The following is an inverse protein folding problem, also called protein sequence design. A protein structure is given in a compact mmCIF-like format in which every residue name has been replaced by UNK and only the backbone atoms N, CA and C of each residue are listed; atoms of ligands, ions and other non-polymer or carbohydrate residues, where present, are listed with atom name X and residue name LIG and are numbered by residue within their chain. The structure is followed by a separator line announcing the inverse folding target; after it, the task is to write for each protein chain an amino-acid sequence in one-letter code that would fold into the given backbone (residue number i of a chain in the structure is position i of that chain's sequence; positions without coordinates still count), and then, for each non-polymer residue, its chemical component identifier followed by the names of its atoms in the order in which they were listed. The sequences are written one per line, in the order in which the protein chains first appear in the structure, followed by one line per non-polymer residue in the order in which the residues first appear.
data_IF_158730423521
#
_entry.id   IF_158730423521
#
_cell.length_a   1.000
_cell.length_b   1.000
_cell.length_c   1.000
_cell.angle_alpha   90.00
_cell.angle_beta   90.00
_cell.angle_gamma   90.00
#
_symmetry.space_group_name_H-M   'P 1'
#
loop_
_entity.id
_entity.type
_entity.pdbx_description
1 polymer ?
#
# COMPACT_ATOMS: atom_id res chain seq x y z
N UNK A 1 15.15 3.48 1.46
CA UNK A 1 13.95 2.88 1.14
C UNK A 1 12.47 3.74 1.04
N UNK A 2 11.72 3.47 -0.03
CA UNK A 2 10.43 4.22 -0.18
C UNK A 2 9.58 3.56 0.00
N UNK A 3 8.57 4.19 0.48
CA UNK A 3 7.12 3.87 0.41
C UNK A 3 5.73 4.79 -0.48
N UNK A 4 5.36 4.33 -0.66
CA UNK A 4 3.97 5.49 -1.78
C UNK A 4 3.07 4.78 -0.80
N UNK A 5 1.90 5.59 -0.73
CA UNK A 5 0.26 4.83 -0.93
C UNK A 5 -0.26 4.33 -1.19
N UNK A 6 0.18 3.95 -2.64
CA UNK A 6 -0.67 3.04 -3.83
C UNK A 6 -2.01 3.07 -3.94
N UNK A 7 -2.73 4.78 -4.01
CA UNK A 7 -3.88 5.02 -3.85
C UNK A 7 -4.32 5.14 -4.93
N UNK A 8 -5.33 3.88 -4.75
CA UNK A 8 -6.80 3.74 -5.90
C UNK A 8 -7.97 4.68 -5.79
N UNK A 9 -8.23 5.00 -4.26
CA UNK A 9 -9.25 5.89 -4.13
C UNK A 9 -8.63 7.15 -3.27
N UNK A 10 -9.05 8.09 -3.49
CA UNK A 10 -8.54 9.74 -2.81
C UNK A 10 -8.85 9.50 -1.35
N UNK A 11 -9.43 9.09 -0.57
CA UNK A 11 -8.89 8.97 0.74
C UNK A 11 -8.04 7.74 1.38
N UNK A 12 -7.14 7.25 0.61
CA UNK A 12 -6.02 6.74 1.14
C UNK A 12 -4.55 7.15 0.80
N UNK A 13 -5.02 8.51 -0.02
CA UNK A 13 -4.20 9.33 -0.16
C UNK A 13 -3.13 9.79 1.14
N UNK A 14 -1.89 9.72 0.81
CA UNK A 14 -0.81 10.09 2.02
C UNK A 14 -1.12 8.69 3.10
N UNK A 15 -1.58 8.02 3.23
CA UNK A 15 -1.47 6.71 4.21
C UNK A 15 -0.37 6.32 4.06
N UNK A 16 0.91 6.62 3.08
CA UNK A 16 1.98 5.53 2.98
C UNK A 16 2.81 6.89 2.40
N UNK A 17 3.75 7.70 2.71
CA UNK A 17 4.79 8.46 2.67
C UNK A 17 6.08 8.66 2.59
N UNK A 18 7.25 9.02 1.90
CA UNK A 18 8.47 8.99 2.14
C UNK A 18 8.88 10.56 2.50
N UNK A 19 8.94 10.82 3.70
CA UNK A 19 9.81 12.17 4.20
C UNK A 19 11.09 11.86 3.89
N UNK A 20 11.39 13.31 3.20
CA UNK A 20 12.91 13.33 2.75
C UNK A 20 13.40 14.89 2.79
N UNK A 21 14.08 14.93 3.17
CA UNK A 21 14.59 16.26 3.67
C UNK A 21 15.78 17.02 2.38
N UNK A 22 15.04 17.48 1.24
CA UNK A 22 15.36 18.48 0.18
C UNK A 22 14.96 19.71 -0.45
N UNK A 23 15.79 20.03 -0.92
CA UNK A 23 15.27 21.24 -1.17
C UNK A 23 14.65 21.43 -2.53
N UNK A 24 15.34 20.39 -3.69
CA UNK A 24 14.71 20.21 -4.91
C UNK A 24 14.95 18.71 -5.01
N UNK A 25 14.20 18.79 -6.68
CA UNK A 25 14.17 17.26 -6.62
C UNK A 25 15.19 16.17 -6.66
N UNK A 26 16.55 16.79 -7.65
CA UNK A 26 17.50 16.41 -7.65
C UNK A 26 18.17 16.08 -6.25
N UNK A 27 18.36 16.97 -5.11
CA UNK A 27 19.08 16.77 -4.07
C UNK A 27 17.66 15.74 -3.26
N UNK A 28 16.56 15.47 -3.64
CA UNK A 28 15.49 14.48 -3.15
C UNK A 28 15.83 13.01 -3.82
N UNK A 29 16.35 12.95 -4.76
CA UNK A 29 16.91 11.63 -5.78
C UNK A 29 18.13 11.26 -5.22
N UNK A 30 18.74 12.08 -4.65
CA UNK A 30 20.30 11.87 -4.48
C UNK A 30 19.92 11.07 -2.63
N UNK A 31 19.43 12.05 -2.02
CA UNK A 31 18.74 11.30 -0.49
C UNK A 31 18.20 9.99 -0.85
N UNK A 32 17.25 9.61 -1.89
CA UNK A 32 16.49 7.91 -2.22
C UNK A 32 17.69 6.99 -2.14
N UNK A 33 18.72 7.63 -3.09
CA UNK A 33 19.87 6.74 -3.58
C UNK A 33 21.18 6.66 -2.29
N UNK A 34 21.25 7.25 -1.45
CA UNK A 34 21.68 7.23 0.20
C UNK A 34 20.93 6.39 1.25
N UNK A 35 19.65 6.27 0.72
CA UNK A 35 18.68 5.86 2.12
C UNK A 35 18.48 7.05 3.21
N UNK A 36 19.07 8.15 3.00
CA UNK A 36 18.64 9.35 3.69
C UNK A 36 16.83 9.26 3.64
N UNK A 37 15.73 8.56 3.95
CA UNK A 37 14.36 8.27 4.03
C UNK A 37 14.00 7.96 5.08
N UNK A 38 13.05 8.61 5.27
CA UNK A 38 12.05 7.84 7.01
C UNK A 38 10.35 7.90 6.31
N UNK A 39 10.24 6.61 6.21
CA UNK A 39 8.83 5.94 5.96
C UNK A 39 7.95 6.58 7.26
N UNK A 40 6.88 6.99 6.86
CA UNK A 40 5.75 7.36 7.58
C UNK A 40 4.43 6.58 6.93
N UNK A 41 4.06 5.74 7.78
CA UNK A 41 2.74 5.15 7.18
C UNK A 41 1.34 5.40 8.34
N UNK A 42 0.56 4.89 7.97
CA UNK A 42 -0.40 4.95 8.61
C UNK A 42 -1.78 3.63 8.24
N UNK A 43 -2.05 2.71 9.00
CA UNK A 43 -2.83 1.48 8.44
C UNK A 43 -4.14 2.21 7.82
N UNK A 44 -3.89 1.03 6.60
CA UNK A 44 -5.24 1.66 5.36
C UNK A 44 -6.54 0.91 6.22
N UNK A 45 -7.39 1.40 6.20
CA UNK A 45 -8.89 1.53 7.07
C UNK A 45 -9.52 0.04 6.70
N UNK A 46 -10.06 -0.73 7.12
CA UNK A 46 -10.87 -1.98 6.17
C UNK A 46 -11.60 -1.85 5.27
N UNK A 47 -12.50 -1.24 5.56
CA UNK A 47 -13.28 -0.69 4.68
C UNK A 47 -12.96 -0.58 2.75
N UNK A 48 -11.63 -0.56 2.85
CA UNK A 48 -11.42 -0.40 1.25
C UNK A 48 -10.88 -2.06 0.66
N UNK A 49 -10.28 -2.71 1.75
CA UNK A 49 -10.04 -4.67 1.26
C UNK A 49 -10.82 -5.38 1.72
N UNK A 50 -12.25 -5.40 2.77
CA UNK A 50 -12.33 -6.17 3.13
C UNK A 50 -13.43 -6.75 1.96
N UNK A 51 -14.56 -6.24 1.17
CA UNK A 51 -14.91 -6.75 0.27
C UNK A 51 -14.19 -7.77 -0.69
N UNK A 52 -12.94 -7.51 -0.66
CA UNK A 52 -11.94 -7.87 -2.04
C UNK A 52 -11.68 -9.68 -0.89
N UNK A 53 -11.51 -9.32 0.66
CA UNK A 53 -10.96 -10.48 0.98
C UNK A 53 -12.16 -11.66 1.33
N UNK A 54 -13.29 -10.83 1.47
CA UNK A 54 -14.06 -11.86 1.37
C UNK A 54 -14.86 -12.47 0.40
N UNK A 55 -14.85 -11.82 -1.27
CA UNK A 55 -14.74 -12.49 -2.57
C UNK A 55 -14.20 -13.55 -2.15
N UNK A 56 -12.67 -13.09 -2.02
CA UNK A 56 -11.75 -14.35 -2.17
C UNK A 56 -11.97 -15.60 -1.24
N UNK A 57 -12.27 -15.44 -0.46
CA UNK A 57 -12.74 -16.45 0.83
C UNK A 57 -13.86 -17.11 -0.26
N UNK A 58 -14.72 -16.41 -0.51
CA UNK A 58 -16.22 -17.51 -1.07
C UNK A 58 -15.74 -18.03 -1.89
N UNK A 59 -14.57 -17.43 -2.93
CA UNK A 59 -14.54 -18.04 -4.28
C UNK A 59 -13.39 -19.12 -3.57
N UNK A 60 -12.58 -19.34 -3.06
CA UNK A 60 -11.77 -20.77 -2.17
C UNK A 60 -12.72 -21.70 -2.04
N UNK A 61 -13.81 -21.08 -1.06
CA UNK A 61 -14.53 -22.19 -0.50
C UNK A 61 -15.32 -22.62 -1.57
N UNK A 62 -15.78 -22.26 -2.40
CA UNK A 62 -16.44 -22.63 -3.45
C UNK A 62 -15.44 -23.58 -4.11
N UNK A 63 -14.53 -23.20 -4.64
CA UNK A 63 -13.58 -24.34 -5.11
C UNK A 63 -12.98 -25.48 -4.78
N UNK A 64 -13.15 -25.22 -3.23
CA UNK A 64 -12.92 -26.47 -2.35
C UNK A 64 -14.23 -27.66 -2.55
N UNK A 65 -15.17 -27.02 -2.40
CA UNK A 65 -16.72 -27.86 -2.59
C UNK A 65 -16.91 -28.37 -4.24
N UNK A 66 -16.11 -28.18 -4.81
CA UNK A 66 -16.16 -28.41 -6.21
C UNK A 66 -15.38 -29.54 -6.81
N UNK A 67 -13.85 -29.69 -6.15
CA UNK A 67 -12.73 -30.07 -5.88
C UNK A 67 -13.47 -31.61 -4.79
N UNK A 68 -14.18 -31.72 -3.98
CA UNK A 68 -14.56 -32.95 -3.28
C UNK A 68 -15.95 -33.38 -3.88
N UNK A 69 -16.26 -32.56 -4.53
CA UNK A 69 -18.02 -33.49 -5.41
C UNK A 69 -17.55 -34.17 -6.89
#
# INVERSE_FOLDING_TARGET
MVAGSDSHFAATVGLGVTDIDASNAEEAVEAIRKGRTRIIGKRTPPKFFIGNTFQAIYLEVQKSVRKVR
#
